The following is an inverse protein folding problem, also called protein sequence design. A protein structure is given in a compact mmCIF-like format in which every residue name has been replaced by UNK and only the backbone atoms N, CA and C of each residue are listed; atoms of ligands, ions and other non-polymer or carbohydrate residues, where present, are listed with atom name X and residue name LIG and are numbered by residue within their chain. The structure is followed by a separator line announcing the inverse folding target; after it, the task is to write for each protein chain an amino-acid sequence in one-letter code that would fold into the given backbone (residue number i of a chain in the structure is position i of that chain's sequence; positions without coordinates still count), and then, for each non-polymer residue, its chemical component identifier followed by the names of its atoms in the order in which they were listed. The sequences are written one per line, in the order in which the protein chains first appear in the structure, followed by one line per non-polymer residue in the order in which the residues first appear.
data_IF_563281828006
#
_entry.id   IF_563281828006
#
_cell.length_a   1.000
_cell.length_b   1.000
_cell.length_c   1.000
_cell.angle_alpha   90.00
_cell.angle_beta   90.00
_cell.angle_gamma   90.00
#
_symmetry.space_group_name_H-M   'P 1'
#
loop_
_entity.id
_entity.type
_entity.pdbx_description
1 polymer ?
#
# COMPACT_ATOMS: atom_id res chain seq x y z
N UNK A 1 3.99 8.76 3.88
CA UNK A 1 2.86 8.04 4.85
C UNK A 1 3.23 9.19 6.09
N UNK A 2 2.28 8.99 7.12
CA UNK A 2 3.08 9.07 8.33
C UNK A 2 3.82 8.23 9.29
N UNK A 3 4.32 8.50 10.14
CA UNK A 3 5.72 7.96 10.73
C UNK A 3 4.81 6.19 11.40
N UNK A 4 5.51 5.41 11.36
CA UNK A 4 4.47 3.68 11.98
C UNK A 4 5.92 3.35 12.44
N UNK A 5 5.66 2.22 13.27
CA UNK A 5 5.96 1.30 13.95
C UNK A 5 5.63 0.57 15.31
N UNK A 6 6.62 -0.04 15.80
CA UNK A 6 6.52 -0.66 17.19
C UNK A 6 6.95 -0.38 18.21
N UNK A 7 6.18 -0.14 19.25
CA UNK A 7 5.87 0.79 20.47
C UNK A 7 5.34 -0.55 21.53
N UNK A 8 6.20 0.17 23.33
CA UNK A 8 5.36 -0.70 23.79
C UNK A 8 4.21 0.21 24.60
N UNK A 9 3.42 -0.47 24.56
CA UNK A 9 1.89 -0.01 25.21
C UNK A 9 1.84 -0.68 26.71
N UNK A 10 2.19 0.64 27.61
CA UNK A 10 1.88 -0.06 29.36
C UNK A 10 1.46 1.60 30.11
N UNK A 11 1.60 1.23 31.24
CA UNK A 11 1.19 2.29 32.57
C UNK A 11 1.21 3.80 32.73
N UNK A 12 2.79 3.57 31.69
CA UNK A 12 3.65 4.94 31.34
C UNK A 12 2.62 5.61 29.98
N UNK A 13 1.87 5.08 29.34
CA UNK A 13 1.26 5.30 28.38
C UNK A 13 0.26 6.14 28.19
N UNK A 14 0.17 7.44 27.67
CA UNK A 14 -1.10 8.67 27.54
C UNK A 14 -2.47 7.92 27.07
N UNK A 15 -3.27 7.59 27.42
CA UNK A 15 -4.26 7.38 27.04
C UNK A 15 -5.43 8.09 27.03
N UNK A 16 -5.97 8.56 25.82
CA UNK A 16 -6.69 9.96 25.69
C UNK A 16 -8.32 9.28 25.70
N UNK A 17 -8.03 8.28 25.19
CA UNK A 17 -9.71 7.80 25.69
C UNK A 17 -9.77 6.15 26.74
N UNK A 18 -10.13 6.63 27.30
CA UNK A 18 -10.15 5.30 28.62
C UNK A 18 -10.60 4.49 28.10
N UNK A 19 -11.98 4.24 26.89
CA UNK A 19 -12.88 3.47 26.29
C UNK A 19 -11.89 2.46 25.40
N UNK A 20 -10.63 2.67 24.94
CA UNK A 20 -9.96 2.60 23.68
C UNK A 20 -8.79 1.24 24.11
N UNK A 21 -8.66 1.90 25.46
CA UNK A 21 -6.96 0.22 26.02
C UNK A 21 -7.36 0.56 27.67
N UNK A 22 -7.30 -0.65 27.70
CA UNK A 22 -7.03 -1.21 29.59
C UNK A 22 -6.17 -1.80 29.53
N UNK A 23 -5.74 -1.77 30.96
CA UNK A 23 -4.56 -3.00 31.11
C UNK A 23 -4.36 -4.32 30.52
N UNK A 24 -5.53 -4.77 30.12
CA UNK A 24 -5.50 -6.33 29.76
C UNK A 24 -4.74 -5.98 27.86
N UNK A 25 -4.68 -4.60 27.46
CA UNK A 25 -3.91 -4.04 26.18
C UNK A 25 -2.49 -3.90 26.17
N UNK A 26 -1.93 -3.67 27.47
CA UNK A 26 -0.35 -3.26 27.82
C UNK A 26 0.17 -4.59 26.90
N UNK A 27 1.67 -4.29 26.43
CA UNK A 27 2.67 -4.85 25.66
C UNK A 27 3.21 -4.25 24.23
N UNK A 28 3.53 -5.33 23.58
CA UNK A 28 3.76 -4.59 22.17
C UNK A 28 2.25 -4.51 20.99
N UNK A 29 3.05 -3.12 20.75
CA UNK A 29 2.02 -2.07 20.11
C UNK A 29 2.27 -1.34 18.51
N UNK A 30 1.25 -2.11 17.72
CA UNK A 30 2.03 -0.77 16.42
C UNK A 30 1.18 0.68 16.19
N UNK A 31 2.30 1.26 16.39
CA UNK A 31 1.49 2.74 15.90
C UNK A 31 1.69 3.25 14.72
N UNK A 32 0.89 4.75 14.68
CA UNK A 32 0.66 5.07 13.47
C UNK A 32 0.85 6.80 13.92
N UNK A 33 1.51 7.69 13.25
CA UNK A 33 1.62 9.11 14.17
C UNK A 33 -0.03 9.69 13.44
N UNK A 34 -0.06 10.38 14.53
CA UNK A 34 -1.48 10.72 14.67
C UNK A 34 -1.17 12.35 13.26
N UNK A 35 -2.34 12.68 12.34
CA UNK A 35 -2.46 13.54 10.90
C UNK A 35 -3.45 14.12 11.40
N UNK A 36 -3.22 15.55 11.84
CA UNK A 36 -3.77 16.32 11.65
C UNK A 36 -4.74 17.31 10.64
N UNK A 37 -5.96 17.41 10.36
CA UNK A 37 -6.69 18.17 9.13
C UNK A 37 -6.78 17.54 7.96
N UNK A 38 -6.78 16.21 8.07
CA UNK A 38 -7.20 15.51 7.41
C UNK A 38 -8.77 14.88 6.91
N UNK A 39 -8.51 14.91 5.52
CA UNK A 39 -10.10 14.20 5.32
C UNK A 39 -9.96 13.32 4.31
N UNK A 40 -11.06 12.45 3.44
CA UNK A 40 -11.14 11.55 2.69
C UNK A 40 -10.78 12.59 1.28
N UNK A 41 -10.19 11.78 0.15
CA UNK A 41 -10.06 12.65 -0.96
C UNK A 41 -11.03 13.12 -1.68
N UNK A 42 -10.89 14.39 -2.28
CA UNK A 42 -11.90 15.16 -2.82
C UNK A 42 -12.07 14.81 -4.21
N UNK A 43 -12.52 14.73 -5.30
CA UNK A 43 -12.03 15.30 -6.61
C UNK A 43 -11.75 16.31 -7.01
N UNK A 44 -12.25 17.32 -6.59
CA UNK A 44 -12.58 18.74 -6.86
C UNK A 44 -10.83 19.34 -6.37
N UNK A 45 -10.02 18.60 -5.38
CA UNK A 45 -9.10 18.50 -4.95
C UNK A 45 -7.97 18.24 -5.84
N UNK A 46 -7.93 17.66 -6.45
CA UNK A 46 -6.40 16.63 -7.01
C UNK A 46 -6.03 17.65 -8.13
N UNK A 47 -6.49 18.74 -8.69
CA UNK A 47 -5.78 19.58 -9.33
C UNK A 47 -4.82 20.65 -8.65
N UNK A 48 -5.57 20.80 -7.03
CA UNK A 48 -4.46 21.42 -6.09
C UNK A 48 -2.98 20.75 -5.51
N UNK A 49 -3.34 19.39 -5.64
CA UNK A 49 -2.30 18.63 -4.48
C UNK A 49 -1.00 18.89 -5.48
N UNK A 50 -0.31 19.10 -4.17
CA UNK A 50 1.24 19.26 -4.35
C UNK A 50 1.86 17.72 -4.94
N UNK A 51 1.56 17.32 -4.55
CA UNK A 51 2.46 15.46 -5.07
C UNK A 51 1.27 14.66 -5.67
N UNK A 52 0.18 15.45 -6.23
CA UNK A 52 -0.66 14.46 -7.12
C UNK A 52 -0.04 13.40 -8.18
N UNK A 53 1.06 13.46 -8.38
CA UNK A 53 2.09 12.74 -9.35
C UNK A 53 2.48 11.58 -8.43
N UNK A 54 2.22 11.57 -7.16
CA UNK A 54 2.70 10.27 -6.07
C UNK A 54 1.21 9.58 -6.68
N UNK A 55 0.25 9.44 -6.91
CA UNK A 55 -0.82 8.74 -7.42
C UNK A 55 -0.17 7.60 -7.84
N UNK A 56 0.38 8.08 -9.27
CA UNK A 56 1.67 6.92 -10.14
C UNK A 56 1.86 6.15 -9.48
N UNK A 57 3.55 6.39 -8.04
CA UNK A 57 3.58 4.82 -7.12
C UNK A 57 2.67 4.82 -6.53
N UNK A 58 1.25 5.01 -6.10
CA UNK A 58 0.26 4.52 -5.28
C UNK A 58 -0.28 2.97 -5.92
N UNK A 59 -0.62 3.53 -7.59
CA UNK A 59 -0.89 2.46 -8.38
C UNK A 59 -0.17 1.43 -8.83
N UNK A 60 0.92 1.74 -9.13
CA UNK A 60 2.33 0.62 -8.92
C UNK A 60 2.43 -0.08 -7.63
N UNK A 61 2.27 0.84 -6.71
CA UNK A 61 2.59 -0.10 -5.43
C UNK A 61 1.33 -1.14 -5.35
N UNK A 62 -0.03 -0.49 -5.58
CA UNK A 62 -0.80 -1.37 -4.82
C UNK A 62 -0.69 -2.39 -5.89
N UNK A 63 -0.55 -2.71 -6.95
CA UNK A 63 0.01 -3.26 -8.45
C UNK A 63 0.85 -4.45 -7.48
N UNK A 64 2.03 -4.22 -7.37
CA UNK A 64 3.25 -4.59 -6.36
C UNK A 64 2.57 -5.53 -5.20
N UNK A 65 2.02 -5.23 -4.62
CA UNK A 65 1.55 -5.64 -2.95
C UNK A 65 -0.37 -6.49 -3.43
N UNK A 66 -0.60 -6.42 -4.69
CA UNK A 66 -2.09 -6.89 -4.87
C UNK A 66 -2.86 -6.20 -4.28
N UNK A 67 -3.10 -5.01 -3.60
CA UNK A 67 -4.15 -4.20 -2.56
C UNK A 67 -5.41 -4.09 -3.55
N UNK A 68 -6.49 -4.86 -3.21
CA UNK A 68 -7.53 -4.63 -3.77
C UNK A 68 -8.68 -3.97 -3.12
N UNK A 69 -8.16 -2.94 -2.42
CA UNK A 69 -8.83 -1.96 -0.68
C UNK A 69 -8.24 -1.04 -1.06
N UNK A 70 -8.05 -0.27 -1.91
CA UNK A 70 -7.58 1.18 -1.93
C UNK A 70 -9.27 1.73 -1.91
N UNK A 71 -9.79 1.54 -1.04
CA UNK A 71 -11.10 2.71 -1.07
C UNK A 71 -11.14 3.65 -0.61
N UNK A 72 -12.29 4.66 -0.32
CA UNK A 72 -12.26 6.32 -0.10
C UNK A 72 -11.45 6.78 1.64
N UNK A 73 -11.73 5.76 2.06
CA UNK A 73 -11.00 5.57 3.93
C UNK A 73 -9.74 5.15 3.76
N UNK A 74 -9.00 5.12 2.29
CA UNK A 74 -7.63 4.85 2.52
C UNK A 74 -6.71 5.77 1.70
N UNK A 75 -7.30 6.78 1.33
CA UNK A 75 -6.59 7.53 0.88
C UNK A 75 -7.21 8.90 1.65
N UNK A 76 -6.09 9.55 2.18
CA UNK A 76 -6.68 11.34 3.08
C UNK A 76 -5.83 12.20 2.33
N UNK A 77 -6.82 13.19 2.20
CA UNK A 77 -5.79 14.56 1.73
C UNK A 77 -5.65 15.75 3.06
N UNK A 78 -4.55 16.02 3.18
CA UNK A 78 -4.18 16.70 4.62
C UNK A 78 -3.95 18.67 3.85
N UNK A 79 -4.51 19.13 4.51
CA UNK A 79 -5.32 20.42 4.36
C UNK A 79 -4.45 21.31 5.23
N UNK A 80 -3.79 21.78 4.86
CA UNK A 80 -2.76 22.99 5.93
C UNK A 80 -2.40 24.39 4.45
N UNK A 81 -2.42 25.38 5.38
CA UNK A 81 -2.36 26.21 4.57
C UNK A 81 -0.39 26.15 3.29
N UNK A 82 -1.29 26.00 2.23
CA UNK A 82 0.27 25.97 1.67
C UNK A 82 0.97 24.03 1.25
N UNK A 83 -0.56 23.38 2.43
CA UNK A 83 -0.27 22.10 1.83
C UNK A 83 -1.03 21.50 1.70
N UNK A 84 -1.56 21.03 0.40
CA UNK A 84 -2.91 20.31 -0.07
C UNK A 84 -1.80 19.06 -0.17
N UNK A 85 -1.69 17.67 0.36
CA UNK A 85 -1.01 16.77 0.07
C UNK A 85 -1.92 15.55 0.26
N UNK A 86 -1.41 14.45 -0.93
CA UNK A 86 -2.36 13.17 -0.81
C UNK A 86 -1.12 12.32 0.15
N UNK A 87 -2.13 11.52 0.95
CA UNK A 87 -1.81 10.72 2.21
C UNK A 87 -2.07 9.30 2.16
N UNK A 88 -1.26 8.26 1.47
CA UNK A 88 -1.78 6.71 1.87
C UNK A 88 -1.65 6.32 3.06
N UNK A 89 -3.03 5.57 3.64
CA UNK A 89 -2.85 4.66 4.87
C UNK A 89 -3.80 3.54 4.53
N UNK A 90 -3.46 2.57 5.69
CA UNK A 90 -4.10 1.17 5.61
C UNK A 90 -3.85 -0.17 4.37
N UNK A 91 -3.09 -0.45 4.66
CA UNK A 91 -2.61 -1.57 3.84
C UNK A 91 -2.49 -3.11 4.06
N UNK A 92 -3.68 -2.95 4.99
CA UNK A 92 -4.07 -4.85 5.58
C UNK A 92 -4.43 -5.49 4.69
N UNK A 93 -5.35 -5.53 3.68
CA UNK A 93 -6.32 -6.16 2.48
C UNK A 93 -5.34 -6.35 1.12
N UNK A 94 -4.12 -7.19 1.41
CA UNK A 94 -2.97 -7.07 0.32
C UNK A 94 -2.63 -8.61 -0.34
N UNK A 95 -2.17 -9.08 -1.25
CA UNK A 95 -2.07 -10.20 -1.88
C UNK A 95 -3.23 -10.64 -2.31
N UNK A 96 -2.97 -12.16 -2.67
CA UNK A 96 -4.08 -12.48 -3.83
C UNK A 96 -5.36 -12.87 -2.97
N UNK A 97 -5.20 -13.15 -1.75
CA UNK A 97 -6.35 -13.53 -0.77
C UNK A 97 -6.44 -12.41 0.52
N UNK A 98 -6.18 -11.22 0.52
CA UNK A 98 -5.68 -9.86 1.23
C UNK A 98 -5.34 -10.23 2.24
N UNK A 99 -5.57 -10.16 3.77
CA UNK A 99 -5.28 -10.84 5.13
C UNK A 99 -4.88 -11.98 5.26
N UNK A 100 -5.42 -13.02 4.56
CA UNK A 100 -5.30 -14.37 4.92
C UNK A 100 -4.85 -15.05 3.67
N UNK A 101 -3.49 -14.71 3.83
CA UNK A 101 -2.08 -15.35 2.79
C UNK A 101 -1.51 -16.78 3.34
N UNK A 102 -0.84 -17.32 2.50
CA UNK A 102 -0.38 -18.63 2.99
C UNK A 102 1.05 -18.79 1.62
N UNK A 103 2.24 -19.74 1.95
CA UNK A 103 3.07 -19.90 0.73
C UNK A 103 2.40 -20.25 -0.63
N UNK A 104 1.13 -21.33 -0.07
CA UNK A 104 0.34 -22.23 -1.29
C UNK A 104 0.03 -21.10 -2.04
N UNK A 105 -1.47 -19.56 -1.28
CA UNK A 105 -1.93 -19.31 -2.35
C UNK A 105 -0.85 -18.11 -3.08
N UNK A 106 0.06 -18.00 -2.57
CA UNK A 106 1.12 -16.81 -3.20
C UNK A 106 1.86 -17.92 -4.53
N UNK A 107 2.54 -18.96 -4.23
CA UNK A 107 2.90 -19.04 -5.42
C UNK A 107 1.58 -19.78 -6.54
N UNK A 108 0.56 -20.16 -6.44
CA UNK A 108 -0.30 -20.41 -7.21
C UNK A 108 -0.90 -19.09 -7.97
N UNK A 109 -0.61 -18.06 -7.42
CA UNK A 109 -1.36 -16.55 -7.76
C UNK A 109 0.42 -16.37 -8.67
N UNK A 110 1.19 -16.46 -8.58
CA UNK A 110 2.83 -16.66 -9.62
C UNK A 110 2.01 -17.72 -10.68
N UNK A 111 2.10 -19.02 -10.19
CA UNK A 111 1.93 -19.86 -11.38
C UNK A 111 0.64 -19.36 -12.44
N UNK A 112 -0.51 -18.71 -11.70
CA UNK A 112 -1.61 -18.44 -12.74
C UNK A 112 -1.29 -17.06 -13.48
N UNK A 113 0.15 -16.59 -13.37
CA UNK A 113 0.36 -14.92 -13.73
C UNK A 113 -0.88 -13.93 -13.28
N UNK A 114 -0.76 -13.82 -12.25
CA UNK A 114 -1.66 -12.26 -11.79
C UNK A 114 -1.21 -11.34 -11.78
N UNK A 115 -0.10 -11.30 -12.61
CA UNK A 115 0.24 -9.74 -13.27
C UNK A 115 -0.10 -9.03 -14.51
N UNK A 116 -1.45 -10.03 -14.78
CA UNK A 116 -2.55 -10.03 -16.16
C UNK A 116 -3.77 -9.66 -15.28
N UNK A 117 -4.07 -9.46 -13.93
CA UNK A 117 -5.15 -9.72 -13.35
C UNK A 117 -5.58 -8.23 -12.94
N UNK A 118 -6.99 -7.71 -13.69
CA UNK A 118 -7.23 -6.52 -14.09
C UNK A 118 -7.84 -6.05 -12.52
N UNK A 119 -8.04 -7.21 -11.55
CA UNK A 119 -9.08 -7.18 -10.53
C UNK A 119 -8.47 -5.87 -9.27
N UNK A 120 -6.97 -5.75 -9.30
CA UNK A 120 -6.62 -4.44 -8.62
C UNK A 120 -7.16 -3.16 -9.27
N UNK A 121 -7.36 -2.70 -10.52
CA UNK A 121 -7.90 -1.86 -10.98
C UNK A 121 -9.30 -2.05 -10.95
N UNK A 122 -10.46 -2.91 -11.16
CA UNK A 122 -11.80 -3.15 -11.07
C UNK A 122 -12.19 -2.67 -9.28
N UNK A 123 -11.51 -3.52 -8.54
CA UNK A 123 -11.97 -2.78 -7.01
C UNK A 123 -11.58 -1.63 -6.72
N UNK A 124 -10.77 -0.95 -7.32
CA UNK A 124 -10.11 0.27 -6.61
C UNK A 124 -10.60 1.48 -8.18
N UNK A 125 -11.65 1.06 -8.77
CA UNK A 125 -12.05 1.47 -9.46
C UNK A 125 -12.34 3.21 -9.30
N UNK A 126 -13.80 3.56 -8.59
CA UNK A 126 -14.20 4.37 -7.95
C UNK A 126 -12.61 5.85 -8.02
N UNK A 127 -11.54 5.17 -7.02
CA UNK A 127 -10.98 5.82 -6.45
C UNK A 127 -10.04 6.46 -7.87
N UNK A 128 -9.57 5.12 -8.39
CA UNK A 128 -8.59 5.59 -9.10
C UNK A 128 -8.95 6.91 -10.93
N UNK A 129 -10.51 6.28 -10.86
CA UNK A 129 -11.29 7.50 -11.89
C UNK A 129 -11.26 8.55 -11.52
N UNK A 130 -11.39 8.79 -10.29
CA UNK A 130 -11.33 10.48 -9.79
C UNK A 130 -9.82 10.86 -9.98
N UNK A 131 -8.63 10.12 -10.49
CA UNK A 131 -7.99 10.45 -10.97
C UNK A 131 -7.08 10.15 -11.60
N UNK A 132 -7.56 9.62 -12.88
CA UNK A 132 -7.65 9.80 -14.38
C UNK A 132 -8.42 10.71 -14.96
N UNK A 133 -9.49 11.22 -14.32
CA UNK A 133 -10.45 12.59 -14.71
C UNK A 133 -10.03 13.43 -14.72
N UNK A 134 -8.63 13.40 -13.38
CA UNK A 134 -7.88 14.64 -12.73
C UNK A 134 -6.49 14.66 -13.64
N UNK A 135 -5.88 13.92 -14.07
CA UNK A 135 -4.87 13.56 -14.42
C UNK A 135 -4.61 12.39 -15.02
N UNK A 136 -3.28 12.93 -16.26
CA UNK A 136 -3.27 12.06 -17.43
C UNK A 136 -1.67 11.09 -17.05
N UNK A 137 -2.57 9.36 -16.54
CA UNK A 137 -1.18 9.01 -15.79
C UNK A 137 -0.61 8.52 -17.59
N UNK A 138 0.20 9.03 -18.22
CA UNK A 138 1.12 8.43 -19.76
C UNK A 138 1.83 7.47 -18.64
N UNK A 139 2.38 6.32 -20.13
CA UNK A 139 3.27 5.46 -19.98
C UNK A 139 4.58 5.21 -19.35
N UNK A 140 5.30 6.81 -19.95
CA UNK A 140 6.79 7.12 -19.26
C UNK A 140 6.86 7.04 -17.74
N UNK A 141 5.71 7.93 -17.08
CA UNK A 141 5.50 8.30 -15.68
C UNK A 141 5.64 7.13 -14.81
N UNK A 142 4.58 5.48 -15.49
CA UNK A 142 5.00 4.40 -15.50
C UNK A 142 6.46 3.82 -15.20
N UNK A 143 6.81 3.60 -16.21
CA UNK A 143 8.50 3.53 -16.96
C UNK A 143 9.12 4.27 -15.97
N UNK A 144 9.53 5.18 -15.65
CA UNK A 144 10.14 6.19 -14.74
C UNK A 144 10.19 5.41 -13.25
N UNK A 145 8.44 5.40 -12.73
CA UNK A 145 8.74 5.22 -11.28
C UNK A 145 8.78 3.69 -11.45
N UNK A 146 8.71 2.36 -11.91
CA UNK A 146 8.95 1.16 -12.54
C UNK A 146 10.80 1.06 -12.33
N UNK A 147 11.14 1.62 -12.65
CA UNK A 147 13.03 1.60 -12.93
C UNK A 147 13.31 2.27 -11.53
N UNK A 148 12.45 3.24 -10.27
CA UNK A 148 12.68 3.54 -8.96
C UNK A 148 12.23 2.01 -7.96
N UNK A 149 11.14 1.81 -8.39
CA UNK A 149 10.90 0.39 -7.09
C UNK A 149 11.92 -0.78 -7.55
N UNK A 150 12.02 -1.38 -8.71
CA UNK A 150 12.67 -2.39 -9.30
C UNK A 150 14.57 -1.88 -8.77
N UNK A 151 14.83 -0.84 -8.53
CA UNK A 151 16.17 -0.14 -8.31
C UNK A 151 16.52 -0.41 -6.53
N UNK A 152 14.91 -0.37 -5.84
CA UNK A 152 14.47 0.13 -4.22
C UNK A 152 14.30 -1.44 -3.44
N UNK A 153 13.30 -2.09 -4.60
CA UNK A 153 13.00 -3.47 -3.40
C UNK A 153 13.93 -4.04 -4.14
N UNK A 154 14.44 -4.74 -3.26
CA UNK A 154 15.37 -5.68 -3.09
C UNK A 154 15.23 -7.11 -2.09
N UNK A 155 15.49 -8.36 -2.36
CA UNK A 155 16.12 -9.25 -1.32
C UNK A 155 16.11 -8.48 0.45
N UNK A 156 16.67 -8.05 0.18
CA UNK A 156 17.82 -7.51 1.31
C UNK A 156 16.73 -6.37 2.18
N UNK A 157 16.15 -5.25 1.32
CA UNK A 157 15.04 -4.33 1.98
C UNK A 157 13.74 -4.88 2.39
N UNK A 158 13.37 -5.77 1.58
CA UNK A 158 12.51 -6.96 2.06
C UNK A 158 12.78 -7.43 3.73
N UNK A 159 14.10 -8.02 3.36
CA UNK A 159 14.20 -9.41 4.70
C UNK A 159 14.26 -7.85 6.01
N UNK A 160 15.14 -6.60 5.66
CA UNK A 160 15.17 -5.94 6.57
C UNK A 160 13.86 -5.14 7.34
N UNK A 161 13.15 -5.50 6.37
CA UNK A 161 11.48 -4.85 6.54
C UNK A 161 10.95 -6.00 7.61
N UNK A 162 11.00 -6.97 7.28
CA UNK A 162 10.15 -8.15 7.98
C UNK A 162 11.17 -8.67 9.18
N UNK A 163 12.27 -7.99 9.58
CA UNK A 163 12.81 -8.27 10.79
C UNK A 163 12.75 -7.40 11.73
N UNK A 164 12.03 -6.38 11.18
CA UNK A 164 11.46 -5.40 12.61
C UNK A 164 9.97 -5.80 12.91
N UNK A 165 9.58 -7.05 12.20
CA UNK A 165 8.11 -7.55 13.26
C UNK A 165 8.79 -8.68 14.14
N UNK A 166 7.67 -8.16 15.75
CA UNK A 166 8.34 -8.79 16.46
C UNK A 166 8.01 -10.07 16.46
N UNK A 167 8.70 -10.99 17.17
CA UNK A 167 8.46 -12.51 16.87
C UNK A 167 7.08 -12.96 17.30
N UNK A 168 6.53 -12.71 18.01
CA UNK A 168 5.05 -12.93 18.49
C UNK A 168 4.36 -12.71 17.24
N UNK A 169 4.50 -11.79 16.30
CA UNK A 169 3.49 -11.87 15.06
C UNK A 169 3.80 -12.23 13.96
N UNK A 170 5.15 -13.25 13.62
CA UNK A 170 5.88 -13.16 12.48
C UNK A 170 4.89 -14.48 12.03
N UNK A 171 4.42 -14.68 10.93
CA UNK A 171 4.02 -15.73 9.87
C UNK A 171 5.13 -17.29 10.24
N UNK A 172 5.08 -17.87 9.85
CA UNK A 172 5.93 -18.93 9.27
C UNK A 172 6.97 -18.98 8.51
N UNK A 173 8.18 -19.28 8.35
CA UNK A 173 9.14 -19.43 7.76
C UNK A 173 8.97 -19.79 6.04
N UNK A 174 8.14 -20.62 5.87
CA UNK A 174 7.94 -20.73 4.84
C UNK A 174 6.54 -19.85 4.10
N UNK A 175 5.80 -18.92 4.95
CA UNK A 175 5.07 -18.02 4.13
C UNK A 175 6.19 -16.70 4.30
N UNK A 176 6.68 -16.55 4.64
CA UNK A 176 8.12 -15.33 5.16
C UNK A 176 8.75 -15.51 3.28
N UNK A 177 9.32 -16.73 3.28
CA UNK A 177 10.01 -16.88 2.53
C UNK A 177 9.33 -16.91 0.82
N UNK A 178 7.91 -17.20 0.63
CA UNK A 178 7.07 -17.44 -0.33
C UNK A 178 6.74 -16.10 -0.73
N UNK A 179 6.70 -15.03 0.65
CA UNK A 179 5.98 -13.56 0.43
C UNK A 179 7.47 -13.13 -0.04
N UNK A 180 8.45 -13.09 -0.01
CA UNK A 180 10.18 -12.42 -0.28
C UNK A 180 9.77 -12.45 -2.12
N UNK A 181 9.43 -13.93 -2.77
CA UNK A 181 9.66 -14.24 -3.99
C UNK A 181 8.53 -14.17 -4.81
N UNK A 182 7.25 -13.73 -3.89
CA UNK A 182 6.04 -13.07 -3.96
C UNK A 182 6.62 -11.55 -4.77
N UNK A 183 6.77 -10.90 -3.92
CA UNK A 183 7.07 -9.19 -3.95
C UNK A 183 8.21 -8.77 -5.07
N UNK A 184 9.37 -9.91 -4.94
CA UNK A 184 10.57 -9.59 -6.23
C UNK A 184 9.60 -10.12 -7.49
N UNK A 185 9.01 -11.47 -7.79
CA UNK A 185 8.22 -11.54 -8.87
C UNK A 185 7.38 -10.37 -9.56
N UNK A 186 6.72 -9.92 -8.59
CA UNK A 186 5.66 -8.72 -9.20
C UNK A 186 6.73 -7.04 -9.66
N UNK A 187 7.67 -6.97 -8.99
CA UNK A 187 8.73 -5.99 -8.63
C UNK A 187 9.37 -5.87 -10.02
N UNK A 188 10.07 -7.11 -10.32
CA UNK A 188 10.90 -7.54 -11.68
C UNK A 188 9.93 -7.31 -13.12
N UNK A 189 8.65 -8.19 -13.35
CA UNK A 189 7.54 -7.70 -13.69
C UNK A 189 6.62 -6.85 -14.02
N UNK A 190 7.29 -5.50 -13.45
CA UNK A 190 6.36 -4.24 -13.66
C UNK A 190 6.18 -3.64 -14.99
N UNK A 191 7.03 -4.31 -15.57
CA UNK A 191 6.71 -3.75 -17.23
C UNK A 191 5.49 -4.69 -17.90
N UNK A 192 5.11 -5.89 -17.27
CA UNK A 192 3.59 -6.80 -17.40
C UNK A 192 2.75 -6.35 -16.73
N UNK A 193 2.46 -5.77 -15.69
CA UNK A 193 1.83 -4.80 -14.85
C UNK A 193 1.41 -3.48 -14.97
N UNK A 194 2.72 -2.92 -16.11
CA UNK A 194 2.24 -1.59 -16.77
C UNK A 194 1.23 -1.65 -18.13
N UNK A 195 1.60 -2.85 -18.76
CA UNK A 195 1.10 -3.24 -19.88
C UNK A 195 -0.56 -3.82 -19.48
N UNK A 196 -0.57 -4.34 -18.72
CA UNK A 196 -2.19 -4.36 -18.35
C UNK A 196 -3.06 -3.31 -17.98
N UNK A 197 -2.16 -2.07 -16.96
CA UNK A 197 -2.93 -0.71 -16.48
C UNK A 197 -3.18 -0.19 -18.32
N UNK A 198 -2.16 -0.13 -18.94
CA UNK A 198 -2.59 0.76 -20.00
C UNK A 198 -3.72 0.35 -21.05
N UNK A 199 -3.33 -0.95 -21.30
CA UNK A 199 -4.62 -1.77 -22.00
C UNK A 199 -6.42 -1.79 -20.99
N UNK A 200 -6.21 -1.65 -19.69
CA UNK A 200 -7.47 -1.54 -18.93
C UNK A 200 -8.35 0.14 -19.73
N UNK A 201 -7.11 1.05 -19.10
CA UNK A 201 -7.17 2.39 -19.09
C UNK A 201 -7.70 2.71 -20.93
N UNK A 202 -7.33 1.78 -21.53
CA UNK A 202 -7.74 2.23 -23.28
C UNK A 202 -9.27 1.79 -23.82
N UNK A 203 -9.98 0.83 -22.94
CA UNK A 203 -11.09 0.80 -22.83
C UNK A 203 -12.03 1.71 -22.55
#
# INVERSE_FOLDING_TARGET
MPRAGVCILDSSSEIQDEELATPLNYGKAFFLEYMPKVTKLLPTIISKMRNKEDFVKILLFDHVIFNTDRNPGNLLVRFCKGDISLKVIDHTHVFINQTLWDASCLKRAMEENDLLDTKVLEYNSYLYEMFFENFSVRKEMLEKESSVFKSKINRDIITELIDIIPEEWRPKQKDIDELKNYILYRVDNLDVIISTILTYNNR
#
